data_IF_829427637879
#
_entry.id   IF_829427637879
#
_cell.length_a   1.000
_cell.length_b   1.000
_cell.length_c   1.000
_cell.angle_alpha   90.00
_cell.angle_beta   90.00
_cell.angle_gamma   90.00
#
_symmetry.space_group_name_H-M   'P 1'
#
loop_
_entity.id
_entity.type
_entity.pdbx_description
1 polymer ?
#
# COMPACT_ATOMS: atom_id res chain seq x y z
N UNK A 1 -26.48 -13.61 13.51
CA UNK A 1 -26.17 -12.83 12.81
C UNK A 1 -26.83 -12.76 11.63
N UNK A 2 -27.51 -12.64 11.13
CA UNK A 2 -27.95 -13.03 9.38
C UNK A 2 -27.73 -12.03 8.32
N UNK A 3 -26.59 -12.16 7.61
CA UNK A 3 -25.84 -11.67 6.81
C UNK A 3 -26.65 -11.73 5.69
N UNK A 4 -27.18 -10.21 5.34
CA UNK A 4 -28.02 -10.07 4.60
C UNK A 4 -27.20 -9.35 3.35
N UNK A 5 -27.49 -10.62 1.96
CA UNK A 5 -26.72 -10.32 1.02
C UNK A 5 -26.77 -8.79 0.25
N UNK A 6 -27.85 -8.09 0.85
CA UNK A 6 -28.73 -7.26 0.06
C UNK A 6 -27.30 -5.98 0.36
N UNK A 7 -26.99 -5.62 1.68
CA UNK A 7 -26.30 -4.81 2.79
C UNK A 7 -24.08 -5.08 1.69
N UNK A 8 -24.42 -6.41 1.90
CA UNK A 8 -22.83 -6.77 1.25
C UNK A 8 -22.82 -5.99 -0.45
N UNK A 9 -23.93 -6.10 -0.78
CA UNK A 9 -23.79 -5.81 -2.37
C UNK A 9 -23.89 -3.97 -2.27
N UNK A 10 -25.16 -3.26 -1.56
CA UNK A 10 -25.01 -2.30 -1.54
C UNK A 10 -23.25 -1.61 -0.78
N UNK A 11 -22.10 -2.10 -0.23
CA UNK A 11 -21.20 -1.42 0.40
C UNK A 11 -20.38 -1.73 -0.55
N UNK A 12 -20.22 -2.14 -1.27
CA UNK A 12 -19.20 -2.91 -2.76
C UNK A 12 -19.69 -2.08 -3.53
N UNK A 13 -20.71 -2.06 -4.27
CA UNK A 13 -21.19 -0.81 -5.00
C UNK A 13 -20.65 0.39 -4.65
N UNK A 14 -20.92 1.21 -3.58
CA UNK A 14 -20.64 2.37 -2.86
C UNK A 14 -19.40 2.13 -2.78
N UNK A 15 -18.47 1.40 -2.34
CA UNK A 15 -16.60 1.11 -2.79
C UNK A 15 -16.67 1.17 -4.08
N UNK A 16 -17.00 0.79 -5.15
CA UNK A 16 -16.43 1.00 -6.43
C UNK A 16 -16.83 2.41 -6.95
N UNK A 17 -17.82 2.93 -6.65
CA UNK A 17 -18.57 4.30 -6.74
C UNK A 17 -17.58 5.50 -6.28
N UNK A 18 -16.73 5.21 -5.62
CA UNK A 18 -15.96 6.44 -4.40
C UNK A 18 -14.18 5.77 -4.83
N UNK A 19 -14.13 4.91 -5.99
CA UNK A 19 -13.07 4.18 -6.42
C UNK A 19 -12.26 5.48 -7.61
N UNK A 20 -11.78 6.48 -6.86
CA UNK A 20 -11.11 7.10 -7.48
C UNK A 20 -10.06 6.89 -8.54
N UNK A 21 -10.21 6.71 -9.98
CA UNK A 21 -8.79 6.36 -10.88
C UNK A 21 -8.38 7.46 -10.72
N UNK A 22 -7.84 7.87 -10.00
CA UNK A 22 -6.76 9.22 -10.01
C UNK A 22 -5.08 8.72 -10.08
N UNK A 23 -4.67 9.16 -11.37
CA UNK A 23 -2.83 8.41 -10.58
C UNK A 23 -3.07 9.35 -9.85
N UNK A 24 -2.64 8.77 -8.60
CA UNK A 24 -1.72 9.37 -7.37
C UNK A 24 0.02 9.23 -7.64
N UNK A 25 0.35 10.50 -8.36
CA UNK A 25 1.87 10.81 -8.28
C UNK A 25 2.86 10.67 -6.94
N UNK A 26 2.78 9.27 -6.65
CA UNK A 26 3.80 8.79 -5.77
C UNK A 26 5.62 8.90 -5.83
N UNK A 27 6.28 9.14 -4.89
CA UNK A 27 7.61 9.68 -4.81
C UNK A 27 7.75 7.87 -4.75
N UNK A 28 8.22 6.70 -6.06
CA UNK A 28 8.42 5.69 -5.93
C UNK A 28 10.31 5.56 -5.88
N UNK A 29 10.56 4.11 -5.26
CA UNK A 29 12.03 3.83 -5.10
C UNK A 29 12.07 2.52 -5.32
N UNK A 30 13.35 1.77 -5.94
CA UNK A 30 13.84 0.76 -6.49
C UNK A 30 14.54 0.16 -5.16
N UNK A 31 14.03 -1.29 -5.31
CA UNK A 31 14.75 -2.20 -3.93
C UNK A 31 16.49 -2.40 -4.57
N UNK A 32 17.15 -2.03 -3.88
CA UNK A 32 18.82 -2.29 -4.06
C UNK A 32 18.73 -3.75 -3.52
N UNK A 33 18.60 -4.17 -1.98
CA UNK A 33 19.09 -5.03 -1.41
C UNK A 33 18.27 -4.98 -0.08
N UNK A 34 18.24 -6.30 0.28
CA UNK A 34 17.49 -6.61 1.94
C UNK A 34 18.20 -7.70 2.60
N UNK A 35 18.66 -7.14 3.73
CA UNK A 35 19.58 -7.70 4.92
C UNK A 35 19.30 -7.70 6.19
N UNK A 36 18.75 -8.72 7.27
CA UNK A 36 18.11 -8.64 8.24
C UNK A 36 17.34 -7.31 8.39
N UNK A 37 16.07 -7.58 7.99
CA UNK A 37 15.08 -6.19 8.18
C UNK A 37 15.82 -4.78 7.75
N UNK A 38 16.88 -4.63 7.54
CA UNK A 38 17.33 -3.47 6.79
C UNK A 38 17.32 -3.45 5.09
N UNK A 39 16.48 -2.30 4.39
CA UNK A 39 16.41 -2.38 3.37
C UNK A 39 17.01 -1.08 2.10
N UNK A 40 18.05 -1.67 1.34
CA UNK A 40 18.74 -0.37 0.87
C UNK A 40 17.51 0.12 -0.52
N UNK A 41 17.42 1.44 -0.41
CA UNK A 41 16.23 1.58 -1.53
C UNK A 41 17.43 2.68 -2.68
N UNK A 42 17.13 2.75 -3.84
CA UNK A 42 17.71 3.76 -4.72
C UNK A 42 16.09 4.58 -5.70
N UNK A 43 16.80 6.17 -5.52
CA UNK A 43 15.25 6.55 -5.90
C UNK A 43 14.80 7.15 -4.42
N UNK A 44 13.64 7.62 -4.30
CA UNK A 44 12.88 8.15 -3.33
C UNK A 44 13.64 9.02 -2.99
N UNK A 45 14.15 10.39 -3.41
CA UNK A 45 15.00 11.77 -3.02
C UNK A 45 14.26 12.52 -2.44
N UNK A 46 12.71 12.38 -2.05
CA UNK A 46 11.81 13.36 -1.22
C UNK A 46 11.33 12.45 -0.27
N UNK A 47 11.63 11.58 -0.05
CA UNK A 47 11.59 11.08 1.52
C UNK A 47 12.41 11.49 3.10
N UNK A 48 11.33 11.79 3.89
CA UNK A 48 11.79 12.28 5.39
C UNK A 48 12.77 11.16 5.80
N UNK A 49 13.65 11.16 7.09
CA UNK A 49 13.87 10.68 7.80
C UNK A 49 12.85 10.33 8.79
N UNK A 50 12.59 8.95 9.50
CA UNK A 50 11.60 8.62 9.91
C UNK A 50 10.25 8.65 9.52
N UNK A 51 10.32 8.54 7.46
CA UNK A 51 9.08 8.14 7.26
C UNK A 51 8.75 7.15 7.23
N UNK A 52 7.62 6.27 6.99
CA UNK A 52 6.82 5.65 6.92
C UNK A 52 6.54 4.98 5.21
N UNK A 53 7.46 3.92 4.97
CA UNK A 53 7.43 3.42 3.73
C UNK A 53 6.88 1.73 3.58
N UNK A 54 5.61 2.31 2.67
CA UNK A 54 5.37 0.97 1.77
C UNK A 54 5.65 0.16 1.02
N UNK A 55 5.93 -0.93 1.45
CA UNK A 55 6.77 -2.22 0.53
C UNK A 55 5.51 -2.73 0.07
N UNK A 56 6.08 -3.37 -1.56
CA UNK A 56 4.89 -4.52 -1.81
C UNK A 56 4.60 -5.78 -1.52
N UNK A 57 3.21 -5.91 -1.30
CA UNK A 57 3.00 -6.81 -0.71
C UNK A 57 3.52 -8.15 -0.65
N UNK A 58 3.64 -9.02 0.23
CA UNK A 58 3.82 -10.56 0.50
C UNK A 58 3.25 -10.99 -0.61
N UNK A 59 3.30 -12.69 -0.81
CA UNK A 59 2.63 -13.60 -1.36
C UNK A 59 1.02 -13.69 -0.76
N UNK A 60 1.14 -13.22 0.69
CA UNK A 60 -0.09 -13.64 1.57
C UNK A 60 -0.69 -12.21 1.27
N UNK A 61 -0.38 -11.45 0.43
CA UNK A 61 -1.12 -10.15 0.09
C UNK A 61 -1.09 -9.30 1.76
N UNK A 62 -0.37 -9.39 2.71
CA UNK A 62 0.03 -8.48 3.81
C UNK A 62 1.15 -7.37 3.16
N UNK A 63 0.64 -5.77 2.87
CA UNK A 63 1.65 -4.83 2.61
C UNK A 63 2.76 -4.74 4.11
N UNK A 64 4.15 -4.97 3.65
CA UNK A 64 5.00 -4.62 4.84
C UNK A 64 5.47 -3.34 4.97
N UNK A 65 5.62 -2.73 6.06
CA UNK A 65 6.40 -1.36 6.21
C UNK A 65 7.52 -0.76 6.72
N UNK A 66 8.20 -0.65 6.36
CA UNK A 66 9.70 0.21 7.16
C UNK A 66 10.08 1.50 7.41
N UNK A 67 11.11 2.26 7.82
CA UNK A 67 11.15 3.12 8.29
C UNK A 67 12.15 3.88 7.37
N UNK A 68 12.46 4.85 7.00
CA UNK A 68 13.10 6.07 6.22
C UNK A 68 14.47 5.91 6.82
#
# INVERSE_FOLDING_TARGET
>A
MQLNPAEISELIKSRIEGLGVSANIRNEGTVVSVTDGIVRVHGLSDAMQGEMLEFPPSPDGQPSYGLA
#
